data_IF_129716351520
#
_entry.id   IF_129716351520
#
_cell.length_a   1.000
_cell.length_b   1.000
_cell.length_c   1.000
_cell.angle_alpha   90.00
_cell.angle_beta   90.00
_cell.angle_gamma   90.00
#
_symmetry.space_group_name_H-M   'P 1'
#
loop_
_entity.id
_entity.type
_entity.pdbx_description
1 polymer ?
#
# COMPACT_ATOMS: atom_id res chain seq x y z
N UNK A 1 9.95 -33.03 1.62
CA UNK A 1 9.62 -32.54 0.16
C UNK A 1 8.17 -31.73 0.40
N UNK A 2 7.57 -31.48 0.88
CA UNK A 2 6.60 -30.63 0.94
C UNK A 2 6.76 -28.86 1.93
N UNK A 3 8.26 -29.13 2.47
CA UNK A 3 8.33 -27.62 3.36
C UNK A 3 9.27 -26.33 2.08
N UNK A 4 10.21 -27.29 1.08
CA UNK A 4 10.83 -26.61 -0.06
C UNK A 4 9.32 -25.30 -0.61
N UNK A 5 8.38 -26.25 -1.08
CA UNK A 5 7.59 -25.61 -2.29
C UNK A 5 7.08 -24.89 -1.15
N UNK A 6 6.67 -24.47 -0.36
CA UNK A 6 6.08 -23.28 0.31
C UNK A 6 7.02 -22.39 0.82
N UNK A 7 8.14 -22.36 0.57
CA UNK A 7 9.41 -21.38 0.09
C UNK A 7 9.30 -20.51 -0.61
N UNK A 8 9.02 -21.01 -1.86
CA UNK A 8 8.40 -19.99 -2.99
C UNK A 8 7.91 -19.45 -3.46
N UNK A 9 6.73 -19.96 -2.59
CA UNK A 9 5.58 -19.17 -2.76
C UNK A 9 5.55 -17.20 -2.86
N UNK A 10 5.30 -16.24 -3.75
CA UNK A 10 5.08 -14.93 -2.97
C UNK A 10 4.59 -14.44 -2.10
N UNK A 11 5.06 -13.54 -1.34
CA UNK A 11 4.50 -13.22 -0.36
C UNK A 11 3.60 -11.74 -0.76
N UNK A 12 1.93 -11.95 -0.92
CA UNK A 12 1.29 -11.08 -1.14
C UNK A 12 0.66 -9.70 -0.41
N UNK A 13 0.94 -8.79 -1.07
CA UNK A 13 0.69 -7.34 -0.14
C UNK A 13 -0.14 -6.40 -0.56
N UNK A 14 -1.78 -6.64 -0.03
CA UNK A 14 -2.60 -6.24 -0.01
C UNK A 14 -2.99 -4.47 0.59
N UNK A 15 -2.16 -3.34 -0.40
CA UNK A 15 -2.49 -1.93 0.44
C UNK A 15 -3.03 -0.98 -0.31
N UNK A 16 -3.35 0.09 0.45
CA UNK A 16 -4.27 1.69 -0.28
C UNK A 16 -2.98 2.53 0.34
N UNK A 17 -2.52 3.38 -0.33
CA UNK A 17 -1.49 4.85 0.46
C UNK A 17 -2.63 5.92 1.45
N UNK A 18 -4.19 5.28 1.97
CA UNK A 18 -4.21 6.49 2.34
C UNK A 18 -4.48 5.95 3.84
N UNK A 19 -3.65 4.15 3.93
CA UNK A 19 -3.30 3.49 5.08
C UNK A 19 -1.55 4.02 5.92
N UNK A 20 -1.50 4.74 7.24
CA UNK A 20 -0.29 4.74 7.48
C UNK A 20 0.52 3.60 8.25
N UNK A 21 -0.77 2.72 8.08
CA UNK A 21 0.04 0.73 8.30
C UNK A 21 0.12 0.08 7.80
N UNK A 22 -0.24 1.03 6.37
CA UNK A 22 0.32 -0.14 5.44
C UNK A 22 1.62 0.52 4.66
N UNK A 23 2.06 1.77 5.17
CA UNK A 23 3.21 2.70 4.99
C UNK A 23 3.75 2.01 5.95
N UNK A 24 4.03 1.15 6.96
CA UNK A 24 4.79 1.11 7.92
C UNK A 24 4.58 -0.85 7.67
N UNK A 25 3.89 -1.42 7.42
CA UNK A 25 4.23 -2.92 7.07
C UNK A 25 5.12 -2.93 5.39
N UNK A 26 4.88 -1.98 4.69
CA UNK A 26 5.88 -2.22 3.65
C UNK A 26 7.10 -1.91 4.09
N UNK A 27 7.50 -0.75 4.79
CA UNK A 27 8.70 -0.78 5.12
C UNK A 27 9.24 -2.01 6.05
N UNK A 28 8.61 -2.72 6.88
CA UNK A 28 9.36 -3.84 7.61
C UNK A 28 9.01 -4.87 6.88
N UNK A 29 8.10 -5.09 5.92
CA UNK A 29 7.87 -6.35 4.77
C UNK A 29 9.32 -6.89 3.88
N UNK A 30 9.65 -5.42 3.27
CA UNK A 30 10.66 -5.45 2.27
C UNK A 30 11.86 -5.99 3.09
N UNK A 31 12.50 -5.91 4.37
CA UNK A 31 13.74 -6.40 4.95
C UNK A 31 13.90 -7.82 4.96
N UNK A 32 12.18 -8.07 5.65
CA UNK A 32 11.62 -9.29 5.91
C UNK A 32 11.84 -10.18 4.57
N UNK A 33 10.90 -9.93 4.17
CA UNK A 33 11.07 -11.08 2.58
C UNK A 33 12.56 -11.20 1.95
N UNK A 34 14.00 -9.66 1.92
CA UNK A 34 14.98 -10.38 1.74
C UNK A 34 15.41 -11.52 2.78
N UNK A 35 15.20 -11.71 3.46
CA UNK A 35 16.07 -12.09 4.98
C UNK A 35 15.36 -13.39 4.36
N UNK A 36 14.85 -13.33 3.78
CA UNK A 36 13.95 -15.09 3.53
C UNK A 36 14.46 -15.69 2.29
N UNK A 37 14.67 -14.91 1.23
CA UNK A 37 14.19 -14.73 -0.04
C UNK A 37 13.34 -14.83 -0.71
N UNK A 38 12.46 -14.25 -0.34
CA UNK A 38 10.86 -14.47 -0.38
C UNK A 38 10.72 -13.37 -1.58
N UNK A 39 9.47 -13.31 -2.97
CA UNK A 39 9.74 -12.52 -3.54
C UNK A 39 7.96 -11.62 -2.76
N UNK A 40 8.27 -10.48 -3.01
CA UNK A 40 6.69 -9.31 -2.72
C UNK A 40 5.73 -9.30 -3.95
N UNK A 41 4.81 -9.99 -3.76
CA UNK A 41 3.69 -9.40 -4.93
C UNK A 41 2.79 -8.06 -4.43
N UNK A 42 2.76 -7.01 -4.73
CA UNK A 42 2.05 -5.80 -4.34
C UNK A 42 1.37 -5.99 -5.08
N UNK A 43 -0.52 -5.68 -4.18
CA UNK A 43 -1.58 -5.57 -4.60
C UNK A 43 -2.27 -3.99 -4.49
N UNK A 44 -2.50 -3.09 -5.26
CA UNK A 44 -3.20 -2.00 -4.70
C UNK A 44 -4.44 -2.07 -4.93
N UNK A 45 -5.30 -1.74 -3.74
CA UNK A 45 -6.25 -1.80 -4.18
C UNK A 45 -6.91 -0.69 -3.31
N UNK A 46 -8.49 -0.60 -3.76
CA UNK A 46 -9.35 0.73 -3.39
C UNK A 46 -9.75 0.16 -1.57
N UNK A 47 -9.52 0.71 -0.80
CA UNK A 47 -9.88 0.72 0.94
C UNK A 47 -11.21 1.13 1.41
N UNK A 48 -11.49 2.42 0.22
CA UNK A 48 -12.97 2.48 0.30
C UNK A 48 -14.11 1.40 -0.33
N UNK A 49 -13.61 0.48 -0.79
CA UNK A 49 -14.50 -0.57 -1.36
C UNK A 49 -14.35 -1.81 -0.30
N UNK A 50 -12.97 -1.99 0.03
CA UNK A 50 -13.19 -2.81 0.80
C UNK A 50 -13.86 -2.64 2.20
N UNK A 51 -14.27 -1.30 2.44
CA UNK A 51 -15.18 -0.72 3.67
C UNK A 51 -16.96 -1.15 3.41
N UNK A 52 -17.18 -0.67 1.77
CA UNK A 52 -18.17 -0.98 1.29
C UNK A 52 -18.35 -2.58 1.63
N UNK A 53 -17.80 -3.19 1.06
CA UNK A 53 -18.10 -4.76 0.90
C UNK A 53 -18.57 -5.22 2.15
N UNK A 54 -17.46 -4.69 2.91
CA UNK A 54 -17.92 -5.19 4.68
C UNK A 54 -18.78 -4.69 5.28
N UNK A 55 -19.39 -3.43 5.23
CA UNK A 55 -20.34 -2.80 6.17
C UNK A 55 -19.27 -1.77 7.46
N UNK A 56 -18.48 -1.59 7.09
CA UNK A 56 -17.42 -0.94 7.81
C UNK A 56 -16.86 0.38 7.90
N UNK A 57 -16.89 1.29 8.95
CA UNK A 57 -16.59 3.18 8.56
C UNK A 57 -14.84 2.59 8.88
N UNK A 58 -14.02 3.39 7.97
CA UNK A 58 -12.31 3.75 8.07
C UNK A 58 -11.94 4.12 9.63
N UNK A 59 -11.07 4.06 9.91
CA UNK A 59 -10.55 4.74 11.05
C UNK A 59 -10.92 6.84 10.84
N UNK A 60 -10.14 7.12 9.96
CA UNK A 60 -10.40 8.46 9.08
C UNK A 60 -11.98 9.06 10.11
N UNK A 61 -12.85 8.26 9.51
CA UNK A 61 -14.44 8.67 9.71
C UNK A 61 -14.71 8.82 10.93
N UNK A 62 -14.49 7.78 11.77
CA UNK A 62 -14.59 7.87 13.24
C UNK A 62 -13.39 8.82 14.03
N UNK A 63 -14.14 10.01 14.33
CA UNK A 63 -13.38 10.89 15.42
C UNK A 63 -12.61 10.69 16.29
N UNK A 64 -12.71 10.20 17.25
CA UNK A 64 -12.12 9.34 18.44
C UNK A 64 -11.07 8.17 17.66
N UNK A 65 -11.39 7.18 16.71
CA UNK A 65 -10.25 6.63 16.07
C UNK A 65 -9.06 7.23 15.24
N UNK A 66 -9.82 8.31 15.10
CA UNK A 66 -9.20 9.46 14.20
C UNK A 66 -7.76 9.89 14.90
N UNK A 67 -7.93 10.13 15.76
CA UNK A 67 -7.00 10.74 17.23
C UNK A 67 -6.13 9.57 17.59
N UNK A 68 -6.85 8.68 18.18
CA UNK A 68 -6.15 7.14 18.46
C UNK A 68 -5.04 6.96 17.67
N UNK A 69 -5.60 6.49 16.10
CA UNK A 69 -4.72 6.33 15.22
C UNK A 69 -3.14 7.17 14.80
N UNK A 70 -3.45 8.76 14.72
CA UNK A 70 -2.80 9.45 14.77
C UNK A 70 -1.49 9.52 15.91
N UNK A 71 -2.41 9.49 17.08
CA UNK A 71 -1.20 9.01 17.78
C UNK A 71 -0.61 7.74 18.37
N UNK A 72 -1.06 6.28 17.32
CA UNK A 72 -0.31 5.84 17.58
C UNK A 72 0.68 5.59 16.73
N UNK A 73 0.74 6.12 15.45
CA UNK A 73 1.67 6.03 14.31
C UNK A 73 2.77 7.14 14.94
N UNK A 74 2.50 8.18 15.91
CA UNK A 74 3.40 8.47 15.96
C UNK A 74 4.56 7.85 16.94
N UNK A 75 3.66 7.68 17.89
CA UNK A 75 4.16 6.43 18.93
C UNK A 75 5.01 5.33 18.43
N UNK A 76 4.22 4.77 17.39
CA UNK A 76 5.00 3.48 16.34
C UNK A 76 6.54 3.99 15.65
N UNK A 77 6.16 4.88 14.93
CA UNK A 77 7.56 5.72 14.54
C UNK A 77 8.56 5.77 15.11
N UNK A 78 8.20 6.27 16.56
CA UNK A 78 9.51 6.73 17.33
C UNK A 78 9.85 5.33 17.66
N UNK A 79 9.28 4.34 17.86
CA UNK A 79 9.73 3.78 18.99
C UNK A 79 10.64 2.35 17.97
N UNK A 80 10.31 2.54 16.32
CA UNK A 80 10.84 1.83 15.28
C UNK A 80 11.83 2.59 14.43
N UNK A 81 12.23 3.97 14.49
CA UNK A 81 13.10 4.78 14.26
C UNK A 81 12.53 5.18 12.84
N UNK A 82 11.18 5.24 12.57
CA UNK A 82 10.83 5.97 11.18
C UNK A 82 10.39 7.30 10.97
N UNK A 83 10.63 8.21 10.12
CA UNK A 83 9.95 9.28 9.83
C UNK A 83 8.93 9.32 9.43
N UNK A 84 7.67 10.08 10.14
CA UNK A 84 6.98 9.83 10.34
C UNK A 84 5.90 11.47 10.05
N UNK A 85 5.60 12.05 8.97
CA UNK A 85 4.85 13.29 8.60
C UNK A 85 3.75 13.38 7.51
N UNK A 86 2.67 12.90 8.15
CA UNK A 86 1.18 12.48 6.99
C UNK A 86 1.20 14.14 6.72
N UNK A 87 0.58 13.27 5.03
CA UNK A 87 -0.20 14.38 4.03
C UNK A 87 -0.78 15.31 4.98
N UNK A 88 -0.81 16.68 4.67
CA UNK A 88 -1.83 17.70 5.41
C UNK A 88 -3.18 17.39 5.05
N UNK A 89 -3.33 17.11 3.40
CA UNK A 89 -4.60 16.74 3.22
C UNK A 89 -5.69 14.99 3.33
N UNK A 90 -4.91 14.97 4.15
CA UNK A 90 -5.22 13.24 4.56
C UNK A 90 -7.04 13.25 5.24
N UNK A 91 -7.46 12.54 4.79
CA UNK A 91 -7.24 11.39 3.74
C UNK A 91 -8.32 12.46 2.36
N UNK A 92 -6.99 11.62 1.68
CA UNK A 92 -6.82 12.29 0.04
C UNK A 92 -7.08 11.10 -1.02
N UNK A 93 -7.37 11.66 -2.19
CA UNK A 93 -7.79 10.87 -3.30
C UNK A 93 -6.82 9.69 -3.40
N UNK A 94 -6.49 8.27 -3.34
CA UNK A 94 -5.59 7.70 -3.63
C UNK A 94 -5.56 6.96 -5.47
N UNK A 95 -6.55 7.21 -5.47
CA UNK A 95 -6.72 6.41 -7.25
C UNK A 95 -5.81 6.66 -8.25
N UNK A 96 -5.52 7.65 -8.08
CA UNK A 96 -4.35 7.98 -9.00
C UNK A 96 -2.76 6.99 -8.99
N UNK A 97 -2.51 7.32 -7.56
CA UNK A 97 -0.97 6.82 -7.15
C UNK A 97 -1.24 4.98 -7.08
N UNK A 98 -2.55 4.49 -6.55
CA UNK A 98 -3.13 3.08 -6.41
C UNK A 98 -2.70 2.80 -8.15
N UNK A 99 -3.46 3.43 -9.37
CA UNK A 99 -3.32 3.11 -10.35
C UNK A 99 -1.84 3.16 -11.24
N UNK A 100 -0.77 4.11 -10.61
CA UNK A 100 0.58 4.07 -11.15
C UNK A 100 0.88 2.89 -10.22
N UNK A 101 0.58 2.13 -9.28
CA UNK A 101 1.28 1.20 -8.82
C UNK A 101 0.83 -0.46 -9.05
N UNK A 102 -0.31 -0.16 -9.71
CA UNK A 102 -0.50 -1.52 -11.11
C UNK A 102 0.40 -2.18 -11.51
N UNK A 103 0.69 -3.59 -11.07
CA UNK A 103 1.88 -4.22 -12.09
C UNK A 103 2.02 -4.05 -13.50
N UNK A 104 0.86 -4.18 -14.35
CA UNK A 104 0.74 -3.72 -15.26
C UNK A 104 1.29 -2.21 -16.51
N UNK A 105 1.15 -2.01 -15.11
CA UNK A 105 1.63 -0.06 -15.32
C UNK A 105 2.49 0.25 -14.85
N UNK A 106 3.80 0.13 -13.64
CA UNK A 106 4.57 0.06 -13.17
C UNK A 106 5.43 -0.63 -14.15
N UNK A 107 5.59 -1.93 -13.99
CA UNK A 107 6.21 -2.73 -14.93
C UNK A 107 7.38 -3.79 -13.70
N UNK A 108 8.34 -3.41 -14.13
CA UNK A 108 9.77 -3.60 -13.55
C UNK A 108 9.75 -2.41 -12.08
N UNK A 109 9.55 -1.48 -11.95
CA UNK A 109 9.65 -0.20 -11.36
C UNK A 109 8.44 -0.12 -10.19
N UNK A 110 7.30 -1.46 -10.09
CA UNK A 110 6.13 -1.64 -8.99
C UNK A 110 7.01 -0.56 -7.39
N UNK A 111 7.96 -2.23 -7.32
CA UNK A 111 8.09 -1.53 -5.46
C UNK A 111 9.19 -0.44 -5.64
N UNK A 112 9.69 0.39 -6.85
CA UNK A 112 10.15 1.78 -6.60
C UNK A 112 9.56 2.41 -6.71
N UNK A 113 8.22 2.41 -7.19
CA UNK A 113 7.06 3.37 -7.31
C UNK A 113 6.66 3.28 -5.92
N UNK A 114 6.08 2.07 -5.46
CA UNK A 114 5.45 2.00 -3.70
C UNK A 114 6.07 2.17 -2.87
N UNK A 115 7.57 2.46 -2.79
CA UNK A 115 8.80 2.83 -2.06
C UNK A 115 8.44 4.44 -1.95
N UNK A 116 8.59 4.75 -2.97
CA UNK A 116 8.59 6.66 -3.30
C UNK A 116 7.68 7.13 -2.92
N UNK A 117 6.10 6.47 -3.15
CA UNK A 117 4.66 7.64 -2.80
C UNK A 117 4.62 7.31 -1.45
N UNK A 118 5.09 6.19 -0.89
CA UNK A 118 4.67 6.05 0.67
C UNK A 118 5.88 6.78 1.39
N UNK A 119 6.92 6.93 0.89
CA UNK A 119 8.03 7.43 1.96
C UNK A 119 7.73 9.49 1.34
N UNK A 120 7.62 9.41 0.03
CA UNK A 120 7.14 11.22 0.12
C UNK A 120 5.65 11.65 0.69
N UNK A 121 4.89 10.84 0.57
CA UNK A 121 3.90 11.03 1.31
C UNK A 121 3.93 10.85 3.35
N UNK A 122 4.09 9.74 3.87
CA UNK A 122 4.14 9.60 5.03
C UNK A 122 5.45 9.66 5.99
N UNK A 123 6.48 9.99 5.35
CA UNK A 123 7.68 10.66 5.64
C UNK A 123 8.20 11.98 5.58
N UNK A 124 7.46 12.22 4.24
CA UNK A 124 7.72 13.90 4.18
C UNK A 124 6.56 14.63 3.74
N UNK A 125 5.46 14.31 3.92
CA UNK A 125 4.08 14.71 4.00
C UNK A 125 3.80 15.56 2.81
N UNK A 126 4.02 14.99 1.63
CA UNK A 126 3.88 15.27 0.25
C UNK A 126 2.26 14.62 0.35
N UNK A 127 1.95 15.67 -0.78
CA UNK A 127 0.80 15.49 -1.32
C UNK A 127 0.43 14.30 -2.12
N UNK A 128 -0.66 13.40 -2.15
CA UNK A 128 -0.68 11.98 -2.68
C UNK A 128 -1.83 12.07 -3.82
N UNK A 129 -2.48 12.89 -3.21
CA UNK A 129 -4.42 13.07 -4.05
C UNK A 129 -3.86 14.05 -5.94
N UNK A 130 -2.95 14.67 -5.67
CA UNK A 130 -2.42 15.36 -6.69
C UNK A 130 -1.55 15.25 -7.85
N UNK A 131 -2.01 14.95 -8.97
CA UNK A 131 -1.56 14.13 -10.40
C UNK A 131 0.23 14.92 -10.31
N UNK A 132 0.16 16.25 -10.49
CA UNK A 132 1.65 16.64 -10.53
C UNK A 132 2.72 16.48 -9.26
N UNK A 133 2.12 16.00 -8.11
CA UNK A 133 2.84 15.83 -7.21
C UNK A 133 3.23 14.60 -7.12
N UNK A 134 2.76 13.60 -7.76
CA UNK A 134 2.93 12.16 -8.13
C UNK A 134 4.02 12.48 -9.29
N UNK A 135 4.01 12.66 -10.07
CA UNK A 135 4.67 12.85 -11.39
C UNK A 135 5.78 13.31 -10.95
N UNK A 136 6.23 14.27 -9.72
CA UNK A 136 7.53 14.63 -9.45
C UNK A 136 8.33 13.76 -8.29
N UNK A 137 7.33 13.19 -7.65
CA UNK A 137 7.93 11.99 -6.84
C UNK A 137 8.90 11.16 -8.03
N UNK A 138 7.85 10.38 -9.01
CA UNK A 138 8.35 9.42 -9.60
C UNK A 138 9.11 9.47 -10.26
N UNK A 139 9.72 10.66 -10.77
CA UNK A 139 10.35 11.50 -11.69
C UNK A 139 11.80 11.75 -10.66
N UNK A 140 11.88 11.92 -9.60
CA UNK A 140 13.02 12.10 -9.05
C UNK A 140 13.72 10.74 -8.72
N UNK A 141 12.78 9.79 -9.06
CA UNK A 141 13.37 8.11 -9.13
C UNK A 141 13.96 7.71 -10.65
N UNK A 142 14.05 8.69 -11.52
CA UNK A 142 14.42 7.99 -12.47
C UNK A 142 13.03 7.43 -13.84
N UNK A 143 11.94 7.56 -13.13
CA UNK A 143 10.84 6.28 -13.84
C UNK A 143 10.11 7.57 -14.41
N UNK A 144 9.60 6.97 -15.69
CA UNK A 144 8.97 8.06 -17.19
C UNK A 144 7.47 8.47 -16.50
N UNK A 145 8.07 9.73 -15.67
CA UNK A 145 6.00 9.74 -15.16
C UNK A 145 5.57 10.16 -15.90
N UNK A 146 5.80 10.59 -17.30
CA UNK A 146 4.91 11.09 -18.01
C UNK A 146 4.16 10.01 -19.02
N UNK A 147 4.95 8.59 -19.01
CA UNK A 147 4.22 7.66 -19.50
C UNK A 147 2.81 6.65 -18.17
N UNK A 148 3.42 6.97 -17.29
CA UNK A 148 2.70 7.14 -15.81
C UNK A 148 0.96 7.34 -15.82
N UNK A 149 1.22 8.84 -15.69
CA UNK A 149 0.12 9.80 -15.94
C UNK A 149 -0.49 9.58 -17.30
N UNK A 150 -0.11 9.49 -18.06
CA UNK A 150 -1.03 8.86 -19.01
C UNK A 150 -1.54 7.77 -18.98
N UNK A 151 -0.87 6.87 -18.24
CA UNK A 151 -1.92 5.36 -17.85
C UNK A 151 -2.80 5.40 -16.89
N UNK A 152 -2.61 6.21 -15.88
CA UNK A 152 -3.58 6.24 -14.90
C UNK A 152 -5.35 7.33 -15.18
N UNK A 153 -5.63 7.86 -16.78
CA UNK A 153 -6.45 8.13 -16.86
C UNK A 153 -7.48 7.30 -17.57
N UNK A 154 -6.36 6.34 -18.14
CA UNK A 154 -7.49 5.05 -19.21
C UNK A 154 -8.50 4.18 -18.93
N UNK A 155 -9.29 4.07 -19.13
CA UNK A 155 -10.44 3.04 -18.65
C UNK A 155 -9.96 1.63 -18.49
N UNK A 156 -9.40 1.44 -19.33
CA UNK A 156 -8.38 0.29 -18.76
C UNK A 156 -7.88 -0.27 -18.03
N UNK A 157 -6.71 0.92 -17.52
CA UNK A 157 -6.32 0.91 -16.02
C UNK A 157 -7.05 1.00 -14.79
N UNK A 158 -8.10 2.00 -15.39
CA UNK A 158 -9.53 2.11 -13.92
C UNK A 158 -9.55 0.44 -14.07
N UNK A 159 -10.52 -0.12 -14.88
CA UNK A 159 -10.60 -1.24 -14.80
C UNK A 159 -9.86 -2.57 -14.11
N UNK A 160 -8.78 -1.87 -13.88
CA UNK A 160 -7.56 -3.21 -13.94
C UNK A 160 -7.29 -3.44 -12.15
N UNK A 161 -7.65 -1.85 -11.69
CA UNK A 161 -7.67 -1.50 -10.12
C UNK A 161 -9.05 -1.91 -9.68
N UNK A 162 -10.51 -1.96 -10.10
CA UNK A 162 -11.33 -2.61 -10.00
C UNK A 162 -11.65 -4.15 -9.93
N UNK A 163 -10.86 -4.57 -11.02
CA UNK A 163 -10.71 -5.90 -10.75
C UNK A 163 -9.60 -6.09 -9.53
N UNK A 164 -8.51 -5.93 -9.34
CA UNK A 164 -7.63 -6.30 -8.42
C UNK A 164 -8.42 -6.20 -6.83
N UNK A 165 -9.15 -5.25 -6.76
CA UNK A 165 -10.11 -4.92 -5.61
C UNK A 165 -11.12 -5.60 -5.67
N UNK A 166 -11.86 -6.46 -6.52
CA UNK A 166 -12.34 -7.44 -6.11
C UNK A 166 -12.12 -8.89 -6.14
N UNK A 167 -10.85 -8.73 -6.91
CA UNK A 167 -9.90 -10.36 -5.95
C UNK A 167 -9.35 -10.40 -4.96
N UNK A 168 -8.92 -9.17 -4.78
CA UNK A 168 -8.75 -9.64 -2.92
C UNK A 168 -10.16 -9.28 -2.19
N UNK A 169 -10.90 -8.51 -2.62
CA UNK A 169 -12.14 -9.19 -1.80
C UNK A 169 -12.63 -10.90 -1.48
N UNK A 170 -12.55 -11.55 -2.92
CA UNK A 170 -12.86 -12.86 -3.10
C UNK A 170 -11.71 -13.08 -1.85
N UNK A 171 -10.76 -12.75 -2.11
CA UNK A 171 -9.89 -13.70 -1.06
C UNK A 171 -9.86 -13.30 0.38
N UNK A 172 -10.86 -12.90 0.89
CA UNK A 172 -11.51 -12.44 2.31
C UNK A 172 -10.50 -10.83 2.99
N UNK A 173 -9.83 -10.24 1.67
CA UNK A 173 -9.16 -8.90 2.06
C UNK A 173 -10.13 -8.06 2.74
N UNK A 174 -10.42 -7.73 4.14
CA UNK A 174 -11.56 -6.18 4.38
C UNK A 174 -10.68 -5.08 4.81
N UNK A 175 -9.74 -5.15 4.71
CA UNK A 175 -8.87 -3.93 5.45
C UNK A 175 -7.47 -4.24 4.54
N UNK A 176 -6.46 -3.11 4.49
CA UNK A 176 -5.17 -2.66 4.75
C UNK A 176 -4.48 -2.36 5.61
N UNK A 177 -3.18 -2.58 5.99
CA UNK A 177 -2.36 -3.08 5.22
C UNK A 177 -3.33 -5.06 5.45
N UNK A 178 -3.24 -6.14 4.22
CA UNK A 178 -2.70 -7.23 4.40
C UNK A 178 -1.93 -8.04 3.91
N UNK A 179 -1.45 -9.31 4.41
CA UNK A 179 -0.43 -9.93 4.20
C UNK A 179 -0.98 -11.32 3.94
N UNK A 180 -1.07 -12.02 3.02
CA UNK A 180 -1.01 -13.44 2.51
C UNK A 180 -0.17 -14.10 1.75
N UNK A 181 0.61 -15.07 2.38
CA UNK A 181 1.43 -15.97 2.62
C UNK A 181 1.16 -17.50 3.28
N UNK A 182 1.47 -17.90 2.59
CA UNK A 182 1.43 -19.62 2.95
C UNK A 182 -0.11 -20.31 3.61
N UNK A 183 -0.93 -19.85 2.46
CA UNK A 183 -2.63 -19.65 2.90
C UNK A 183 -2.92 -18.97 4.13
N UNK A 184 -2.25 -18.20 4.61
CA UNK A 184 -2.55 -17.84 5.88
C UNK A 184 -2.72 -15.92 5.32
N UNK A 185 -3.61 -15.33 5.87
CA UNK A 185 -4.19 -14.02 6.27
C UNK A 185 -3.49 -13.27 7.48
N UNK A 186 -2.87 -12.86 7.50
CA UNK A 186 -2.29 -11.56 8.11
C UNK A 186 -2.56 -9.80 8.10
N UNK A 187 -3.41 -9.34 9.02
CA UNK A 187 -4.07 -8.05 8.88
C UNK A 187 -3.35 -7.44 9.84
N UNK A 188 -2.92 -6.21 9.48
CA UNK A 188 -2.42 -4.81 10.12
C UNK A 188 -0.81 -5.24 9.88
N UNK A 189 -0.13 -3.64 10.63
CA UNK A 189 1.66 -3.62 10.26
C UNK A 189 2.28 -4.60 11.67
N UNK A 190 1.22 -4.72 12.65
CA UNK A 190 1.65 -5.36 14.12
C UNK A 190 1.92 -6.89 14.15
N UNK A 191 1.36 -7.29 12.87
CA UNK A 191 1.49 -8.63 12.72
C UNK A 191 2.94 -9.45 12.21
N UNK A 192 3.65 -8.45 11.99
CA UNK A 192 5.38 -8.77 11.31
C UNK A 192 5.98 -9.64 11.65
N UNK A 193 6.09 -9.93 13.38
CA UNK A 193 6.48 -10.67 13.87
C UNK A 193 6.12 -12.08 13.84
N UNK A 194 4.61 -12.42 13.08
CA UNK A 194 4.07 -13.83 12.93
C UNK A 194 4.29 -14.27 11.70
N UNK A 195 4.99 -13.49 10.40
CA UNK A 195 5.13 -13.51 8.95
C UNK A 195 6.48 -14.56 9.09
#
# INVERSE_FOLDING_TARGET
MSNDLKRSEPIHFYFDYLSPFAYFAWRNLTPLANKYDRKIEAHPVVFGKLLDKWGQLGPAEISPKRKWLHEYCLRYAALHDFEYNPPKSHPFNPLSSLRMSLREVSRNDQHRIISAIFEAGWSHGKELGDLASLEAIVEQQGIDAKYLSQQVSKPEVKQMLINETTTAIEKGVFGVPTIITDDNLFWGNDQMEHI
#
